data_IF_425218949491
#
_entry.id   IF_425218949491
#
_cell.length_a   1.000
_cell.length_b   1.000
_cell.length_c   1.000
_cell.angle_alpha   90.00
_cell.angle_beta   90.00
_cell.angle_gamma   90.00
#
_symmetry.space_group_name_H-M   'P 1'
#
loop_
_entity.id
_entity.type
_entity.pdbx_description
1 polymer ?
#
# COMPACT_ATOMS: atom_id res chain seq x y z
N UNK A 1 11.56 -19.18 93.44
CA UNK A 1 12.76 -19.65 93.08
C UNK A 1 11.85 -20.80 91.61
N UNK A 2 11.88 -21.49 91.29
CA UNK A 2 12.90 -20.89 90.24
C UNK A 2 12.90 -21.43 88.89
N UNK A 3 13.00 -20.31 87.45
CA UNK A 3 13.34 -21.19 86.08
C UNK A 3 12.36 -20.91 85.03
N UNK A 4 12.64 -20.72 84.50
CA UNK A 4 11.17 -20.41 82.98
C UNK A 4 12.39 -21.29 81.98
N UNK A 5 12.03 -22.66 81.34
CA UNK A 5 13.31 -22.73 80.44
C UNK A 5 11.81 -23.31 79.23
N UNK A 6 11.84 -21.88 78.34
CA UNK A 6 11.46 -22.08 76.84
C UNK A 6 13.20 -21.95 76.02
N UNK A 7 13.28 -23.65 75.34
CA UNK A 7 14.08 -22.65 74.27
C UNK A 7 13.85 -24.33 73.39
N UNK A 8 13.20 -23.85 71.95
CA UNK A 8 12.90 -24.92 71.07
C UNK A 8 12.85 -24.37 69.80
N UNK A 9 13.21 -23.47 69.47
CA UNK A 9 13.42 -22.68 68.08
C UNK A 9 14.93 -23.86 67.43
N UNK A 10 14.14 -24.95 67.24
CA UNK A 10 14.87 -25.51 66.13
C UNK A 10 14.85 -24.98 64.78
N UNK A 11 16.58 -24.00 64.96
CA UNK A 11 16.73 -23.35 63.92
C UNK A 11 16.18 -24.21 62.57
N UNK A 12 15.77 -23.64 61.19
CA UNK A 12 14.77 -23.96 60.75
C UNK A 12 16.09 -24.35 59.27
N UNK A 13 17.23 -23.31 59.52
CA UNK A 13 18.73 -23.24 58.72
C UNK A 13 19.28 -24.76 58.49
N UNK A 14 18.85 -25.80 60.03
CA UNK A 14 19.99 -27.14 59.67
C UNK A 14 19.45 -28.11 58.78
N UNK A 15 17.56 -27.69 58.92
CA UNK A 15 17.26 -28.73 58.11
C UNK A 15 17.61 -28.58 56.18
N UNK A 16 18.46 -28.04 55.45
CA UNK A 16 18.89 -27.50 54.25
C UNK A 16 19.92 -28.41 53.79
N UNK A 17 20.85 -28.98 54.97
CA UNK A 17 21.82 -29.31 54.37
C UNK A 17 23.58 -28.18 53.30
N UNK A 18 22.90 -26.77 53.59
CA UNK A 18 24.05 -26.18 53.34
C UNK A 18 25.32 -25.91 53.31
N UNK A 19 25.39 -26.61 54.78
CA UNK A 19 26.79 -25.99 55.29
C UNK A 19 27.86 -27.26 54.46
N UNK A 20 27.39 -28.45 53.93
CA UNK A 20 28.59 -29.23 52.85
C UNK A 20 29.10 -29.02 51.40
N UNK A 21 30.17 -29.26 51.57
CA UNK A 21 30.66 -28.60 49.95
C UNK A 21 29.86 -29.11 48.91
N UNK A 22 28.80 -30.64 48.89
CA UNK A 22 28.40 -30.39 47.86
C UNK A 22 26.76 -29.72 47.82
N UNK A 23 26.04 -29.47 49.17
CA UNK A 23 24.94 -28.59 49.34
C UNK A 23 25.61 -27.01 48.64
N UNK A 24 26.56 -26.60 48.91
CA UNK A 24 26.35 -25.22 48.47
C UNK A 24 26.77 -25.34 46.70
N UNK A 25 27.42 -26.44 46.06
CA UNK A 25 27.40 -26.37 44.57
C UNK A 25 26.05 -26.60 44.03
N UNK A 26 25.08 -27.42 44.78
CA UNK A 26 23.76 -27.81 44.12
C UNK A 26 23.25 -26.67 44.14
N UNK A 27 23.10 -25.66 45.40
CA UNK A 27 22.72 -24.36 45.50
C UNK A 27 23.31 -23.13 44.79
N UNK A 28 24.64 -23.06 44.15
CA UNK A 28 25.04 -22.59 42.91
C UNK A 28 24.56 -22.90 41.53
N UNK A 29 24.33 -24.15 41.13
CA UNK A 29 23.66 -24.76 40.19
C UNK A 29 22.24 -24.48 40.13
N UNK A 30 21.75 -24.21 40.94
CA UNK A 30 20.36 -23.90 40.86
C UNK A 30 20.04 -22.33 41.13
N UNK A 31 20.55 -21.67 41.13
CA UNK A 31 20.39 -20.39 41.27
C UNK A 31 20.90 -19.97 39.92
N UNK A 32 22.04 -20.60 39.29
CA UNK A 32 22.31 -20.24 37.73
C UNK A 32 21.37 -20.73 37.19
N UNK A 33 20.47 -21.97 37.55
CA UNK A 33 19.64 -22.68 36.16
C UNK A 33 18.70 -21.23 36.84
N UNK A 34 18.20 -21.07 37.70
CA UNK A 34 16.95 -20.29 37.95
C UNK A 34 17.18 -18.58 37.24
N UNK A 35 18.70 -17.97 37.19
CA UNK A 35 18.66 -16.71 36.99
C UNK A 35 18.71 -17.09 35.15
N UNK A 36 19.40 -18.00 34.45
CA UNK A 36 19.03 -18.39 33.15
C UNK A 36 17.58 -18.71 32.21
N UNK A 37 17.40 -19.29 33.27
CA UNK A 37 15.26 -19.37 33.33
C UNK A 37 14.68 -18.11 33.22
N UNK A 38 15.20 -16.99 34.14
CA UNK A 38 14.28 -15.48 34.02
C UNK A 38 14.82 -15.13 33.07
N UNK A 39 16.20 -14.86 32.70
CA UNK A 39 17.01 -14.57 31.60
C UNK A 39 15.81 -15.07 30.09
N UNK A 40 16.07 -16.15 29.95
CA UNK A 40 15.63 -16.95 28.98
C UNK A 40 13.72 -16.37 28.68
N UNK A 41 12.97 -16.74 29.77
CA UNK A 41 11.73 -16.40 29.96
C UNK A 41 11.35 -14.32 29.57
N UNK A 42 11.88 -14.04 30.00
CA UNK A 42 12.10 -12.25 29.25
C UNK A 42 12.76 -12.33 27.99
N UNK A 43 13.35 -12.60 27.38
CA UNK A 43 14.13 -12.57 26.06
C UNK A 43 12.72 -13.28 25.53
N UNK A 44 12.29 -14.43 25.74
CA UNK A 44 11.20 -14.94 24.60
C UNK A 44 9.89 -14.32 24.85
N UNK A 45 9.74 -13.52 26.40
CA UNK A 45 8.67 -12.43 26.12
C UNK A 45 8.58 -11.53 25.73
N UNK A 46 9.61 -10.35 25.56
CA UNK A 46 10.11 -9.46 24.25
C UNK A 46 10.02 -9.79 22.96
N UNK A 47 10.62 -11.15 22.52
CA UNK A 47 10.25 -11.35 20.68
C UNK A 47 9.33 -11.28 20.79
N UNK A 48 8.11 -12.39 21.48
CA UNK A 48 6.72 -12.86 21.24
C UNK A 48 6.01 -11.30 21.28
N UNK A 49 5.89 -10.33 22.34
CA UNK A 49 5.01 -9.28 22.45
C UNK A 49 5.58 -8.31 20.89
N UNK A 50 6.95 -8.45 20.44
CA UNK A 50 7.39 -7.76 19.65
C UNK A 50 6.73 -8.13 18.07
N UNK A 51 7.07 -9.30 18.00
CA UNK A 51 6.23 -10.52 16.99
C UNK A 51 4.83 -10.08 16.85
N UNK A 52 4.13 -10.41 18.08
CA UNK A 52 2.55 -9.90 18.15
C UNK A 52 2.53 -8.56 17.80
N UNK A 53 2.98 -7.45 17.77
CA UNK A 53 2.61 -6.32 17.75
C UNK A 53 2.86 -5.53 16.11
N UNK A 54 3.93 -6.29 15.48
CA UNK A 54 4.32 -6.38 14.00
C UNK A 54 3.32 -7.04 13.15
N UNK A 55 2.40 -8.04 13.82
CA UNK A 55 1.04 -9.00 12.82
C UNK A 55 0.67 -8.16 13.30
N UNK A 56 -0.15 -7.40 14.20
CA UNK A 56 -1.45 -6.59 14.73
C UNK A 56 -1.03 -5.13 13.94
N UNK A 57 0.08 -4.73 13.27
CA UNK A 57 0.35 -3.63 12.94
C UNK A 57 -0.06 -4.31 11.24
N UNK A 58 0.33 -5.53 11.15
CA UNK A 58 -0.16 -5.78 9.54
C UNK A 58 -1.28 -5.68 9.39
N UNK A 59 -2.45 -6.45 10.22
CA UNK A 59 -3.83 -7.08 9.91
C UNK A 59 -4.59 -5.58 9.98
N UNK A 60 -4.05 -4.51 10.77
CA UNK A 60 -4.30 -3.12 11.17
C UNK A 60 -4.24 -2.27 9.58
N UNK A 61 -3.10 -2.39 9.27
CA UNK A 61 -2.59 -1.64 8.24
C UNK A 61 -4.09 -2.14 6.83
N UNK A 62 -4.01 -3.75 6.88
CA UNK A 62 -4.70 -4.43 5.78
C UNK A 62 -6.27 -3.56 5.74
N UNK A 63 -6.82 -3.68 6.84
CA UNK A 63 -8.04 -3.52 7.38
C UNK A 63 -7.77 -2.20 6.93
N UNK A 64 -7.28 -0.91 7.66
CA UNK A 64 -7.26 0.20 6.97
C UNK A 64 -7.24 0.28 5.78
N UNK A 65 -6.66 -0.13 4.69
CA UNK A 65 -6.77 0.03 3.31
C UNK A 65 -7.72 -0.59 2.47
N UNK A 66 -8.58 -1.41 2.79
CA UNK A 66 -9.82 -2.10 2.82
C UNK A 66 -10.55 -0.56 2.81
N UNK A 67 -10.69 -0.44 4.15
CA UNK A 67 -11.80 0.91 4.15
C UNK A 67 -11.47 1.95 3.34
N UNK A 68 -10.40 2.12 3.25
CA UNK A 68 -10.08 3.87 2.53
C UNK A 68 -10.19 3.07 0.93
N UNK A 69 -9.72 2.20 0.41
CA UNK A 69 -10.10 1.86 -1.00
C UNK A 69 -11.64 2.13 -1.57
N UNK A 70 -12.56 1.58 -0.37
CA UNK A 70 -13.99 1.72 -0.67
C UNK A 70 -14.72 2.94 -0.36
N UNK A 71 -13.88 3.88 0.70
CA UNK A 71 -14.13 5.40 0.52
C UNK A 71 -14.43 6.11 -0.50
N UNK A 72 -12.96 5.84 -0.83
CA UNK A 72 -12.45 6.56 -2.11
C UNK A 72 -12.39 6.38 -3.88
N UNK A 73 -13.39 4.74 -3.74
CA UNK A 73 -13.83 4.34 -4.99
C UNK A 73 -15.38 4.00 -4.69
N UNK A 74 -15.54 4.04 -3.95
CA UNK A 74 -17.24 3.22 -3.83
C UNK A 74 -18.14 5.10 -3.86
N UNK A 75 -18.93 5.37 -3.96
CA UNK A 75 -20.07 6.57 -4.11
C UNK A 75 -20.94 6.34 -4.71
N UNK A 76 -22.11 7.63 -4.48
CA UNK A 76 -22.93 7.76 -5.23
C UNK A 76 -23.54 9.24 -5.02
N UNK A 77 -23.96 9.68 -5.59
CA UNK A 77 -24.58 11.31 -5.51
C UNK A 77 -25.22 11.86 -4.60
N UNK A 78 -26.00 10.86 -3.88
CA UNK A 78 -26.15 11.08 -2.63
C UNK A 78 -25.32 11.62 -0.79
N UNK A 79 -23.93 11.11 -1.43
CA UNK A 79 -23.02 10.73 -0.36
C UNK A 79 -21.32 10.98 -0.61
N UNK A 80 -21.08 11.09 -2.37
CA UNK A 80 -20.25 11.57 -2.95
C UNK A 80 -19.26 12.84 -2.09
N UNK A 81 -20.08 13.43 -1.25
CA UNK A 81 -18.99 14.76 -0.93
C UNK A 81 -18.92 14.62 0.91
N UNK A 82 -19.82 13.46 1.30
CA UNK A 82 -18.63 12.78 2.68
C UNK A 82 -17.79 12.15 2.11
N UNK A 83 -17.61 11.14 1.05
CA UNK A 83 -16.87 9.99 0.94
C UNK A 83 -15.55 11.34 0.59
N UNK A 84 -15.45 12.02 -0.07
CA UNK A 84 -14.53 13.00 -0.06
C UNK A 84 -14.05 13.60 0.78
N UNK A 85 -14.67 14.03 1.62
CA UNK A 85 -14.18 14.61 3.41
C UNK A 85 -13.50 13.60 3.84
N UNK A 86 -14.38 12.41 3.94
CA UNK A 86 -13.35 11.00 4.66
C UNK A 86 -12.14 10.41 3.86
N UNK A 87 -12.02 10.74 2.72
CA UNK A 87 -10.64 10.41 2.10
C UNK A 87 -9.83 11.24 1.89
N UNK A 88 -9.88 12.67 2.00
CA UNK A 88 -9.12 13.45 2.60
C UNK A 88 -8.35 13.63 3.96
N UNK A 89 -9.13 12.77 4.96
CA UNK A 89 -8.82 12.50 6.63
C UNK A 89 -8.48 11.33 6.30
N UNK A 90 -8.03 10.62 5.15
CA UNK A 90 -6.99 8.79 5.19
C UNK A 90 -5.79 9.08 3.74
N UNK A 91 -5.99 10.27 3.98
CA UNK A 91 -4.48 10.90 2.86
C UNK A 91 -4.04 12.05 3.68
N UNK A 92 -2.48 12.12 3.52
CA UNK A 92 -1.64 12.89 3.87
C UNK A 92 -0.29 13.11 3.28
N UNK A 93 0.72 13.94 3.21
CA UNK A 93 1.82 14.30 2.66
C UNK A 93 1.06 14.66 1.54
N UNK A 94 1.93 14.69 -0.15
CA UNK A 94 1.97 14.20 -1.21
C UNK A 94 0.57 13.94 -1.60
N UNK A 95 0.43 12.83 -1.23
CA UNK A 95 -0.87 12.04 -1.58
C UNK A 95 -2.17 12.98 -1.53
N UNK A 96 -2.06 13.56 -0.43
CA UNK A 96 -2.92 14.22 0.22
C UNK A 96 -2.91 16.00 -0.67
N UNK A 97 -2.13 16.22 -1.58
CA UNK A 97 -2.50 17.53 -1.77
C UNK A 97 -2.14 16.99 -3.52
N UNK A 98 -2.19 16.19 -4.19
CA UNK A 98 -2.68 15.36 -5.36
C UNK A 98 -3.83 14.99 -5.17
N UNK A 99 -4.51 14.23 -4.10
CA UNK A 99 -6.02 13.87 -3.93
C UNK A 99 -6.73 14.94 -4.40
N UNK A 100 -6.66 16.26 -2.82
CA UNK A 100 -7.28 17.29 -3.16
C UNK A 100 -7.25 18.54 -4.80
N UNK A 101 -5.92 18.28 -5.61
CA UNK A 101 -5.88 18.90 -6.67
C UNK A 101 -7.05 17.73 -7.80
N UNK A 102 -6.77 16.90 -7.24
CA UNK A 102 -7.59 15.61 -8.08
C UNK A 102 -9.46 16.12 -7.97
N UNK A 103 -9.60 16.36 -7.02
CA UNK A 103 -10.86 16.49 -6.46
C UNK A 103 -11.44 18.17 -6.91
N UNK A 104 -10.61 19.30 -7.22
CA UNK A 104 -10.60 20.30 -7.56
C UNK A 104 -10.94 20.61 -8.86
N UNK A 105 -9.80 20.00 -10.14
CA UNK A 105 -9.42 20.19 -11.57
C UNK A 105 -10.72 19.01 -11.96
N UNK A 106 -11.62 18.47 -11.06
CA UNK A 106 -12.72 17.41 -11.83
C UNK A 106 -13.85 18.15 -11.62
N UNK A 107 -13.94 18.93 -10.45
CA UNK A 107 -15.19 19.36 -9.88
C UNK A 107 -16.08 17.88 -9.55
N UNK A 108 -15.47 17.11 -8.68
CA UNK A 108 -15.98 15.17 -8.77
C UNK A 108 -17.32 15.36 -8.09
N UNK A 109 -17.97 16.54 -6.97
CA UNK A 109 -19.00 16.52 -6.30
C UNK A 109 -19.81 17.02 -7.47
N UNK A 110 -20.09 17.89 -8.32
CA UNK A 110 -20.59 18.32 -9.28
C UNK A 110 -20.96 17.92 -10.02
N UNK A 111 -19.98 17.20 -10.68
CA UNK A 111 -20.27 16.09 -11.83
C UNK A 111 -21.28 14.78 -11.65
N UNK A 112 -20.51 14.41 -10.52
CA UNK A 112 -21.12 12.77 -10.43
C UNK A 112 -22.64 13.15 -9.58
N UNK A 113 -23.15 14.45 -8.55
CA UNK A 113 -24.26 14.95 -9.27
C UNK A 113 -25.01 15.44 -10.05
N UNK A 114 -24.59 15.67 -11.33
CA UNK A 114 -24.90 16.22 -12.28
C UNK A 114 -25.44 15.03 -13.19
N UNK A 115 -24.40 13.95 -13.64
CA UNK A 115 -24.64 12.75 -14.38
C UNK A 115 -25.19 12.21 -13.91
N UNK A 116 -25.42 11.67 -12.20
CA UNK A 116 -25.83 10.73 -11.50
C UNK A 116 -25.09 9.19 -11.66
N UNK A 117 -23.53 10.30 -11.30
CA UNK A 117 -22.51 8.64 -11.15
C UNK A 117 -23.05 7.91 -9.95
N UNK A 118 -22.73 6.54 -10.45
CA UNK A 118 -22.49 5.42 -9.18
C UNK A 118 -21.85 4.96 -9.49
N UNK A 119 -20.82 4.81 -8.15
CA UNK A 119 -19.16 4.31 -8.62
C UNK A 119 -19.12 3.28 -7.35
N UNK A 120 -19.42 1.67 -7.55
CA UNK A 120 -19.44 0.68 -6.68
C UNK A 120 -18.20 0.13 -7.01
N UNK A 121 -17.39 -0.32 -5.96
CA UNK A 121 -15.81 -0.99 -5.55
C UNK A 121 -16.04 -2.37 -5.42
N UNK A 122 -15.82 -3.22 -5.24
CA UNK A 122 -15.60 -4.90 -4.76
C UNK A 122 -14.16 -5.25 -5.09
N UNK A 123 -13.61 -5.44 -3.88
CA UNK A 123 -12.36 -5.88 -3.45
C UNK A 123 -12.13 -7.13 -3.72
N UNK A 124 -11.42 -7.86 -4.65
CA UNK A 124 -11.16 -9.22 -4.73
C UNK A 124 -10.43 -9.71 -4.23
N UNK A 125 -8.89 -8.81 -3.54
CA UNK A 125 -7.98 -9.53 -2.45
C UNK A 125 -7.35 -8.38 -2.28
N UNK A 126 -6.64 -8.57 -1.16
CA UNK A 126 -5.92 -7.90 -0.81
C UNK A 126 -4.31 -8.29 0.20
N UNK A 127 -3.57 -7.54 0.14
CA UNK A 127 -2.59 -8.51 1.06
C UNK A 127 -1.44 -6.84 0.40
N UNK A 128 -0.51 -7.36 2.36
CA UNK A 128 0.70 -6.55 2.49
C UNK A 128 2.11 -7.06 2.41
N UNK A 129 2.48 -6.28 1.24
CA UNK A 129 3.62 -6.38 0.74
C UNK A 129 4.83 -6.16 1.45
N UNK A 130 4.89 -5.23 2.53
CA UNK A 130 5.62 -4.83 3.38
C UNK A 130 5.17 -3.72 5.11
N UNK A 131 5.36 -4.34 5.45
CA UNK A 131 4.65 -3.69 6.93
C UNK A 131 6.10 -3.30 8.04
N UNK A 132 6.12 -2.22 8.54
CA UNK A 132 6.54 -2.21 9.93
C UNK A 132 5.34 -2.04 10.97
N UNK A 133 5.56 -1.62 12.18
CA UNK A 133 4.85 -1.14 13.59
C UNK A 133 4.46 -0.02 12.60
N UNK A 134 4.56 0.85 11.78
CA UNK A 134 4.24 2.44 11.59
C UNK A 134 4.50 3.02 10.22
N UNK A 135 5.28 2.07 9.36
CA UNK A 135 4.65 1.92 8.05
C UNK A 135 4.03 0.95 7.13
N UNK A 136 3.27 0.71 6.26
CA UNK A 136 2.83 -0.67 5.95
C UNK A 136 2.54 -0.20 4.05
N UNK A 137 3.30 -0.67 3.04
CA UNK A 137 2.67 -1.26 1.45
C UNK A 137 1.55 -2.32 1.25
N UNK A 138 0.72 -2.12 1.12
CA UNK A 138 -0.57 -2.88 1.14
C UNK A 138 -0.75 -3.03 -0.73
N UNK A 139 -1.36 -4.01 -1.46
CA UNK A 139 -1.53 -4.29 -2.48
C UNK A 139 -3.16 -4.81 -2.85
N UNK A 140 -3.69 -3.93 -3.66
CA UNK A 140 -4.91 -4.11 -3.49
C UNK A 140 -5.54 -4.55 -5.02
N UNK A 141 -6.82 -5.88 -5.39
CA UNK A 141 -6.95 -6.10 -6.30
C UNK A 141 -8.63 -5.54 -6.54
N UNK A 142 -8.86 -4.66 -7.25
CA UNK A 142 -10.21 -4.18 -7.18
C UNK A 142 -10.87 -4.77 -8.71
N UNK A 143 -12.26 -4.29 -8.41
CA UNK A 143 -13.22 -4.58 -9.62
C UNK A 143 -13.65 -3.27 -9.46
N UNK A 144 -13.66 -1.71 -9.96
CA UNK A 144 -14.69 -1.01 -10.23
C UNK A 144 -15.74 -0.86 -10.87
N UNK A 145 -16.99 -0.79 -10.97
CA UNK A 145 -18.03 -0.68 -11.99
C UNK A 145 -18.38 0.58 -11.63
N UNK A 146 -18.37 1.79 -12.90
CA UNK A 146 -19.08 3.22 -12.56
C UNK A 146 -19.94 2.98 -13.63
N UNK A 147 -21.19 3.27 -13.27
CA UNK A 147 -22.74 3.64 -13.82
C UNK A 147 -23.20 5.23 -14.01
N UNK A 148 -23.63 5.90 -15.13
CA UNK A 148 -23.77 7.13 -15.44
C UNK A 148 -25.65 7.03 -15.88
N UNK A 149 -26.52 8.00 -14.85
CA UNK A 149 -27.66 8.13 -15.46
C UNK A 149 -28.78 7.53 -15.31
N UNK A 150 -27.91 6.40 -14.85
CA UNK A 150 -29.31 5.45 -14.18
C UNK A 150 -29.20 4.22 -14.82
N UNK A 151 -29.03 4.23 -16.11
CA UNK A 151 -28.47 2.59 -17.19
C UNK A 151 -27.73 2.30 -18.14
N UNK A 152 -27.48 1.54 -18.29
CA UNK A 152 -26.81 0.93 -20.13
C UNK A 152 -25.56 0.59 -20.03
N UNK A 153 -24.53 1.95 -19.15
CA UNK A 153 -22.80 1.91 -19.42
C UNK A 153 -22.63 1.44 -18.16
N UNK A 154 -22.78 0.10 -17.31
CA UNK A 154 -21.62 -0.44 -16.53
C UNK A 154 -20.08 -0.53 -16.93
N UNK A 155 -18.94 0.37 -17.01
CA UNK A 155 -17.93 0.04 -17.33
C UNK A 155 -16.90 -0.27 -15.84
N UNK A 156 -17.21 -1.54 -16.22
CA UNK A 156 -15.85 -2.42 -15.11
C UNK A 156 -14.53 -2.16 -15.24
N UNK A 157 -13.66 -1.27 -14.58
CA UNK A 157 -12.13 -1.41 -14.48
C UNK A 157 -11.75 -2.22 -13.80
N UNK A 158 -10.86 -3.00 -14.06
CA UNK A 158 -10.06 -4.38 -12.97
C UNK A 158 -8.79 -3.58 -12.87
N UNK A 159 -8.67 -3.28 -11.85
CA UNK A 159 -7.46 -2.57 -10.95
C UNK A 159 -6.70 -2.75 -9.78
N UNK A 160 -5.36 -2.73 -10.20
CA UNK A 160 -3.90 -3.44 -9.23
C UNK A 160 -3.88 -1.82 -8.67
N UNK A 161 -3.95 -1.86 -7.63
CA UNK A 161 -3.86 -0.17 -6.58
C UNK A 161 -2.90 -0.86 -5.31
N UNK A 162 -1.81 0.01 -5.28
CA UNK A 162 -0.73 -0.51 -4.25
C UNK A 162 -1.08 1.26 -2.85
N UNK A 163 -1.41 1.08 -2.24
CA UNK A 163 -1.20 2.18 -0.76
C UNK A 163 0.14 1.73 -0.22
N UNK A 164 1.02 2.84 -0.49
CA UNK A 164 1.99 3.52 0.86
C UNK A 164 1.10 4.06 1.52
N UNK A 165 1.74 3.60 2.90
CA UNK A 165 0.69 3.81 4.57
C UNK A 165 1.68 3.81 5.46
N UNK A 166 1.34 5.46 6.30
CA UNK A 166 2.29 5.32 7.82
C UNK A 166 1.11 5.85 8.56
N UNK A 167 1.59 5.44 9.72
CA UNK A 167 0.76 5.50 10.95
C UNK A 167 0.98 6.69 12.04
N UNK A 168 0.42 7.38 12.01
CA UNK A 168 0.29 8.82 12.65
C UNK A 168 -0.68 8.66 13.88
N UNK A 169 -0.63 9.28 15.13
CA UNK A 169 -1.38 9.01 16.69
C UNK A 169 -2.10 7.74 16.71
N UNK A 170 -1.89 6.76 16.41
CA UNK A 170 -2.60 5.69 16.06
C UNK A 170 -3.58 4.71 14.75
N UNK A 171 -3.03 6.12 13.95
CA UNK A 171 -4.26 5.75 12.81
C UNK A 171 -3.51 5.14 11.03
N UNK A 172 -3.72 5.02 10.38
CA UNK A 172 -3.20 4.76 9.51
C UNK A 172 -3.58 5.91 8.38
N UNK A 173 -2.71 6.65 7.21
CA UNK A 173 -2.91 7.34 6.59
C UNK A 173 -2.11 7.14 4.74
N UNK A 174 -2.49 7.05 4.08
CA UNK A 174 -2.05 6.91 2.76
C UNK A 174 -1.16 7.82 2.73
N UNK A 175 0.29 8.00 1.91
CA UNK A 175 1.11 8.80 1.78
C UNK A 175 1.83 8.45 0.52
N UNK A 176 1.32 7.25 -0.41
CA UNK A 176 1.33 7.12 -1.69
C UNK A 176 0.58 6.22 -2.25
N UNK A 177 0.36 6.96 -3.53
CA UNK A 177 -1.22 5.72 -4.49
C UNK A 177 -0.60 5.44 -5.49
N UNK A 178 -0.18 4.17 -5.91
CA UNK A 178 0.00 4.24 -6.96
C UNK A 178 -0.87 3.28 -7.78
N UNK A 179 -1.46 3.35 -9.41
CA UNK A 179 -2.05 2.06 -10.05
C UNK A 179 -1.13 1.72 -10.82
N UNK A 180 -1.47 -0.06 -10.80
CA UNK A 180 -0.53 -0.83 -11.58
C UNK A 180 -1.21 -1.08 -13.18
N UNK A 181 -1.13 -0.20 -13.80
CA UNK A 181 -1.84 -0.28 -15.33
C UNK A 181 -0.81 -1.54 -16.13
N UNK A 182 -1.18 -1.59 -17.37
CA UNK A 182 -0.10 -2.92 -18.38
C UNK A 182 0.93 -1.16 -18.68
N UNK A 183 0.74 -0.42 -19.03
CA UNK A 183 1.10 0.70 -19.61
C UNK A 183 2.60 0.86 -18.50
N UNK A 184 1.89 1.39 -17.19
CA UNK A 184 3.09 1.47 -16.06
C UNK A 184 3.80 0.45 -15.86
N UNK A 185 3.44 -0.63 -15.92
CA UNK A 185 4.45 -1.86 -15.96
C UNK A 185 5.26 -1.89 -17.21
N UNK A 186 5.16 -1.47 -18.12
CA UNK A 186 5.67 -1.67 -19.37
C UNK A 186 6.96 -0.19 -19.15
N UNK A 187 6.51 0.61 -18.86
CA UNK A 187 7.72 1.63 -18.33
C UNK A 187 8.43 1.80 -17.55
N UNK A 188 8.18 0.22 -16.10
CA UNK A 188 8.99 -0.01 -14.98
C UNK A 188 9.41 -0.93 -15.88
N UNK A 189 9.30 -2.00 -17.12
CA UNK A 189 10.27 -3.20 -17.78
C UNK A 189 11.27 -2.48 -18.80
N UNK A 190 11.06 -1.39 -19.08
CA UNK A 190 11.71 -0.58 -20.37
C UNK A 190 13.01 -0.48 -19.67
N UNK A 191 14.09 0.07 -18.90
CA UNK A 191 14.74 -0.31 -18.33
C UNK A 191 15.52 -1.71 -18.37
N UNK A 192 15.38 -2.48 -19.16
CA UNK A 192 16.04 -3.45 -20.04
C UNK A 192 16.03 -4.15 -21.32
N UNK A 193 15.98 -3.07 -22.25
CA UNK A 193 15.61 -3.56 -23.79
C UNK A 193 17.58 -3.46 -24.11
N UNK A 194 18.46 -3.39 -23.63
CA UNK A 194 19.96 -3.61 -23.60
C UNK A 194 19.73 -4.99 -22.38
N UNK A 195 20.10 -5.69 -23.66
CA UNK A 195 21.02 -6.71 -23.40
C UNK A 195 22.24 -6.71 -22.37
N UNK A 196 22.31 -7.38 -20.64
CA UNK A 196 23.40 -7.16 -20.05
C UNK A 196 24.58 -7.43 -20.88
N UNK A 197 25.78 -6.37 -20.58
CA UNK A 197 26.83 -7.00 -21.32
C UNK A 197 27.96 -7.88 -21.12
N UNK A 198 28.03 -9.17 -21.77
CA UNK A 198 28.34 -10.35 -21.57
C UNK A 198 27.18 -11.64 -21.49
N UNK A 199 25.94 -11.05 -21.47
CA UNK A 199 25.25 -12.25 -21.82
C UNK A 199 25.08 -12.65 -23.38
N UNK A 200 25.51 -14.21 -23.01
CA UNK A 200 25.74 -15.02 -24.20
C UNK A 200 24.35 -15.33 -25.19
N UNK A 201 24.44 -14.53 -26.58
CA UNK A 201 23.44 -15.31 -27.61
C UNK A 201 22.95 -16.49 -27.60
N UNK A 202 21.20 -16.19 -27.87
CA UNK A 202 20.61 -17.54 -27.31
C UNK A 202 20.74 -18.12 -28.95
N UNK A 203 21.12 -19.27 -29.63
CA UNK A 203 21.77 -20.06 -30.93
C UNK A 203 19.95 -19.79 -31.25
N UNK A 204 20.30 -19.31 -32.41
CA UNK A 204 19.21 -19.39 -33.61
C UNK A 204 18.11 -18.13 -33.84
N UNK A 205 18.58 -17.32 -32.95
CA UNK A 205 17.79 -16.19 -32.98
C UNK A 205 18.69 -15.05 -33.70
N UNK A 206 18.53 -14.60 -35.29
CA UNK A 206 19.29 -13.99 -35.77
C UNK A 206 18.48 -12.21 -35.84
N UNK A 207 19.48 -11.38 -35.19
CA UNK A 207 18.46 -9.80 -35.27
C UNK A 207 17.78 -9.44 -36.78
N UNK A 208 16.72 -8.99 -36.89
CA UNK A 208 15.71 -8.52 -37.59
C UNK A 208 16.49 -6.60 -37.76
N UNK A 209 17.45 -6.29 -38.54
CA UNK A 209 18.06 -4.89 -39.19
C UNK A 209 17.11 -3.85 -38.75
N UNK A 210 17.09 -3.18 -38.21
CA UNK A 210 16.12 -1.73 -37.52
C UNK A 210 16.57 -0.79 -39.01
N UNK A 211 15.15 0.19 -38.96
CA UNK A 211 14.79 1.07 -39.81
C UNK A 211 15.61 2.37 -39.29
N UNK A 212 16.75 2.95 -39.89
CA UNK A 212 17.41 3.83 -39.25
C UNK A 212 16.68 5.12 -38.86
N UNK A 213 17.50 6.27 -37.91
CA UNK A 213 17.35 7.25 -37.37
C UNK A 213 18.18 8.54 -38.50
N UNK A 214 17.57 9.70 -38.58
CA UNK A 214 18.18 10.83 -39.25
C UNK A 214 17.07 12.14 -39.13
N UNK A 215 18.16 13.27 -38.33
CA UNK A 215 17.21 14.27 -38.08
C UNK A 215 19.25 15.45 -38.11
N UNK A 216 19.02 16.83 -37.89
CA UNK A 216 18.42 17.43 -39.45
C UNK A 216 19.79 18.35 -39.63
N UNK A 217 19.69 19.40 -40.68
CA UNK A 217 20.38 20.40 -41.29
C UNK A 217 20.17 21.62 -41.31
N UNK A 218 20.30 22.92 -41.09
CA UNK A 218 19.51 24.08 -42.15
C UNK A 218 20.76 24.93 -41.98
N UNK A 219 21.10 25.96 -43.00
CA UNK A 219 20.30 27.18 -43.12
C UNK A 219 19.92 27.42 -45.26
N UNK A 220 19.39 28.62 -45.83
CA UNK A 220 18.44 29.84 -45.59
C UNK A 220 17.93 30.20 -46.72
N UNK A 221 16.98 30.99 -47.02
CA UNK A 221 16.14 31.88 -47.35
C UNK A 221 16.11 32.25 -48.74
N UNK A 222 15.10 32.04 -50.12
CA UNK A 222 14.27 33.60 -49.84
C UNK A 222 12.98 33.27 -50.08
N UNK A 223 12.16 34.54 -49.78
CA UNK A 223 10.44 34.51 -50.03
C UNK A 223 9.69 34.10 -50.92
N UNK A 224 8.49 34.58 -50.67
CA UNK A 224 6.86 34.14 -50.57
C UNK A 224 5.73 34.00 -51.30
N UNK A 225 4.85 33.23 -51.11
CA UNK A 225 3.30 33.11 -51.60
C UNK A 225 2.32 32.70 -50.78
N UNK A 226 0.76 33.79 -50.57
CA UNK A 226 0.00 33.75 -49.78
C UNK A 226 -0.93 32.15 -50.03
N UNK A 227 -2.02 32.25 -49.41
CA UNK A 227 -2.53 31.43 -48.61
C UNK A 227 -3.95 31.05 -50.02
N UNK A 228 -4.39 29.78 -50.19
CA UNK A 228 -5.40 28.92 -50.77
C UNK A 228 -6.93 28.75 -49.84
N UNK A 229 -8.16 29.60 -50.09
CA UNK A 229 -8.88 29.03 -49.36
C UNK A 229 -9.37 27.35 -49.36
N UNK A 230 -10.14 26.91 -48.44
CA UNK A 230 -10.46 25.38 -48.42
C UNK A 230 -11.87 25.09 -49.83
N UNK A 231 -11.89 24.29 -50.36
CA UNK A 231 -12.74 23.86 -50.78
C UNK A 231 -13.96 22.87 -50.16
N UNK A 232 -15.68 23.27 -50.44
CA UNK A 232 -16.77 22.88 -49.61
C UNK A 232 -17.05 21.95 -50.37
N UNK A 233 -17.46 20.32 -49.31
CA UNK A 233 -17.97 19.15 -50.09
C UNK A 233 -19.08 19.49 -49.74
N UNK A 234 -19.60 19.23 -50.97
CA UNK A 234 -21.90 19.45 -51.37
C UNK A 234 -22.20 17.68 -50.82
N UNK A 235 -23.04 17.68 -49.71
CA UNK A 235 -22.98 16.54 -49.25
C UNK A 235 -24.96 16.84 -49.24
N UNK A 236 -26.03 16.54 -50.30
CA UNK A 236 -27.52 16.73 -50.06
C UNK A 236 -27.70 15.42 -49.19
N UNK A 237 -28.59 15.75 -48.29
CA UNK A 237 -29.79 14.63 -47.63
C UNK A 237 -31.05 15.24 -47.66
N UNK A 238 -31.88 14.06 -47.86
CA UNK A 238 -33.22 14.51 -47.82
C UNK A 238 -34.22 14.83 -46.97
N UNK A 239 -34.83 16.13 -46.03
CA UNK A 239 -35.66 16.35 -45.35
C UNK A 239 -36.89 15.13 -45.79
N UNK A 240 -37.92 14.43 -44.84
CA UNK A 240 -39.40 13.94 -44.23
C UNK A 240 -40.26 15.02 -43.71
N UNK A 241 -40.76 15.32 -43.66
CA UNK A 241 -42.18 15.90 -42.87
C UNK A 241 -43.73 16.52 -43.96
N UNK A 242 -44.74 16.19 -43.22
CA UNK A 242 -45.07 15.68 -42.01
C UNK A 242 -45.10 14.82 -41.54
#
# INVERSE_FOLDING_TARGET
>A
MGDLGMPGEQNLAGRLGVDTKAGRITAAVLAVLLVASAVSAIVLGVRYLGVRADEKARDSALSAARDYVTTMFGYTPKDVAAHVERSKKAVTGDAKAQYDKIIADTDLVAEVGKQKIVSEVIIQDAGVVTSTRDSATVLLFINQSVTRGGNELVQINPSRLTYSMTKDDGRWLINGIDVITDDSFRGKVEVTTSVPSGATPIPGLSPTPTPGSTTPTQPAATQPVAPTPPATPTGEIPVPTP
#
